data_IF_969207018498
#
_entry.id   IF_969207018498
#
_cell.length_a   1.000
_cell.length_b   1.000
_cell.length_c   1.000
_cell.angle_alpha   90.00
_cell.angle_beta   90.00
_cell.angle_gamma   90.00
#
_symmetry.space_group_name_H-M   'P 1'
#
loop_
_entity.id
_entity.type
_entity.pdbx_description
1 polymer ?
#
# COMPACT_ATOMS: atom_id res chain seq x y z
N UNK A 1 12.47 5.58 -16.45
CA UNK A 1 13.20 5.55 -15.11
C UNK A 1 12.97 4.90 -14.63
N UNK A 2 13.77 4.01 -13.08
CA UNK A 2 13.44 3.26 -12.29
C UNK A 2 12.78 4.59 -11.13
N UNK A 3 11.95 4.80 -10.92
CA UNK A 3 10.90 5.39 -10.23
C UNK A 3 11.75 4.98 -8.27
N UNK A 4 11.88 5.68 -8.03
CA UNK A 4 13.29 5.88 -6.43
C UNK A 4 11.87 5.14 -5.36
N UNK A 5 12.15 4.87 -4.47
CA UNK A 5 11.50 4.07 -3.31
C UNK A 5 10.45 5.07 -2.51
N UNK A 6 11.12 6.15 -2.73
CA UNK A 6 10.34 7.36 -2.21
C UNK A 6 8.48 7.70 -2.92
N UNK A 7 8.61 7.48 -4.36
CA UNK A 7 6.89 7.20 -4.79
C UNK A 7 6.36 6.46 -4.42
N UNK A 8 6.48 5.28 -3.82
CA UNK A 8 5.79 4.31 -3.41
C UNK A 8 4.69 4.38 -2.42
N UNK A 9 3.29 4.96 -2.63
CA UNK A 9 2.29 4.94 -1.28
C UNK A 9 1.97 3.36 -0.86
N UNK A 10 1.81 2.98 -1.36
CA UNK A 10 2.05 1.05 -0.85
C UNK A 10 2.46 0.43 -1.70
N UNK A 11 3.01 -0.44 -0.78
CA UNK A 11 3.78 -1.83 -1.58
C UNK A 11 3.02 -3.44 -0.80
N UNK A 12 3.03 -3.93 -1.18
CA UNK A 12 2.16 -5.43 -0.48
C UNK A 12 2.33 -6.33 -1.16
N UNK A 13 2.80 -7.54 -0.89
CA UNK A 13 3.08 -8.92 -1.12
C UNK A 13 1.96 -9.73 -0.62
N UNK A 14 1.68 -10.86 -1.45
CA UNK A 14 0.83 -12.02 -0.99
C UNK A 14 1.00 -13.17 -2.20
N UNK A 15 0.77 -14.18 -1.09
CA UNK A 15 0.59 -15.38 -1.88
C UNK A 15 -0.71 -16.25 -2.06
N UNK A 16 -1.28 -16.32 -3.43
CA UNK A 16 -2.53 -16.32 -3.48
C UNK A 16 -2.86 -18.36 -2.67
N UNK A 17 -4.21 -18.31 -2.73
CA UNK A 17 -4.34 -19.26 -1.49
C UNK A 17 -4.18 -20.90 -2.75
N UNK A 18 -4.52 -21.41 -2.09
CA UNK A 18 -4.08 -23.27 -3.09
C UNK A 18 -5.07 -23.03 -3.93
N UNK A 19 -5.11 -23.67 -4.61
CA UNK A 19 -4.23 -24.84 -5.42
C UNK A 19 -2.69 -23.83 -6.14
N UNK A 20 -3.16 -22.24 -7.10
CA UNK A 20 -2.09 -21.80 -7.54
C UNK A 20 -0.87 -21.21 -6.58
N UNK A 21 -0.75 -21.29 -5.49
CA UNK A 21 0.27 -20.72 -4.87
C UNK A 21 0.89 -19.45 -5.38
N UNK A 22 0.61 -19.06 -6.47
CA UNK A 22 1.55 -17.56 -7.24
C UNK A 22 1.87 -16.80 -6.50
N UNK A 23 2.89 -15.95 -6.41
CA UNK A 23 3.37 -14.66 -5.74
C UNK A 23 3.00 -14.06 -6.31
N UNK A 24 2.38 -12.71 -5.55
CA UNK A 24 1.81 -11.50 -6.32
C UNK A 24 2.23 -10.15 -5.10
N UNK A 25 2.46 -9.35 -6.06
CA UNK A 25 3.11 -7.97 -5.47
C UNK A 25 2.43 -6.75 -5.88
N UNK A 26 1.91 -5.89 -5.15
CA UNK A 26 1.17 -4.79 -5.18
C UNK A 26 1.68 -3.50 -4.90
N UNK A 27 1.83 -2.47 -6.04
CA UNK A 27 2.36 -1.49 -5.76
C UNK A 27 1.67 -0.61 -6.11
N UNK A 28 1.20 0.62 -5.75
CA UNK A 28 0.73 1.92 -6.06
C UNK A 28 1.48 3.20 -5.52
N UNK A 29 1.70 4.18 -6.97
CA UNK A 29 2.50 5.34 -6.40
C UNK A 29 1.43 6.09 -7.00
N UNK A 30 1.92 7.60 -6.55
CA UNK A 30 0.87 8.32 -7.24
C UNK A 30 0.49 8.77 -8.57
N UNK A 31 1.05 8.01 -9.35
CA UNK A 31 0.77 8.10 -11.07
C UNK A 31 0.20 7.01 -11.28
N UNK A 32 0.36 4.93 -10.69
CA UNK A 32 0.15 3.97 -11.16
C UNK A 32 0.13 2.95 -9.91
N UNK A 33 -1.25 2.22 -10.30
CA UNK A 33 -1.49 0.81 -9.96
C UNK A 33 -0.58 -0.03 -10.56
N UNK A 34 -0.04 -0.82 -9.81
CA UNK A 34 0.82 -1.79 -10.97
C UNK A 34 0.50 -2.97 -9.91
N UNK A 35 0.13 -3.95 -10.48
CA UNK A 35 0.12 -5.71 -9.69
C UNK A 35 1.00 -6.73 -10.67
N UNK A 36 2.04 -7.42 -9.80
CA UNK A 36 2.69 -8.22 -10.61
C UNK A 36 2.46 -9.44 -10.21
N UNK A 37 2.70 -10.35 -10.90
CA UNK A 37 2.06 -12.32 -10.46
C UNK A 37 2.95 -13.01 -11.14
N UNK A 38 4.04 -13.27 -10.15
CA UNK A 38 4.86 -14.19 -9.93
C UNK A 38 4.04 -16.33 -10.64
N UNK A 39 3.79 -16.70 -11.53
CA UNK A 39 3.38 -17.58 -11.38
C UNK A 39 4.70 -18.89 -10.84
N UNK A 40 4.06 -19.94 -9.86
CA UNK A 40 5.00 -20.67 -9.51
C UNK A 40 4.69 -21.88 -10.21
N UNK A 41 6.07 -21.84 -11.27
CA UNK A 41 5.68 -22.97 -12.34
C UNK A 41 7.15 -24.03 -12.36
N UNK A 42 7.15 -25.30 -12.56
CA UNK A 42 8.44 -26.03 -12.66
C UNK A 42 8.70 -26.32 -14.34
N UNK A 43 9.33 -25.24 -14.43
CA UNK A 43 9.42 -24.99 -15.94
C UNK A 43 10.54 -23.69 -15.60
N UNK A 44 11.16 -23.01 -17.27
CA UNK A 44 11.91 -22.11 -17.37
C UNK A 44 11.53 -21.03 -16.74
N UNK A 45 11.88 -20.25 -16.70
CA UNK A 45 11.86 -18.69 -15.42
C UNK A 45 10.92 -17.94 -16.26
N UNK A 46 9.56 -17.45 -16.10
CA UNK A 46 8.73 -17.21 -16.78
C UNK A 46 8.62 -15.40 -16.49
N UNK A 47 8.64 -14.60 -17.11
CA UNK A 47 8.83 -13.13 -16.23
C UNK A 47 7.08 -12.99 -15.95
N UNK A 48 6.73 -12.18 -14.96
CA UNK A 48 5.96 -12.04 -14.41
C UNK A 48 4.65 -11.46 -15.39
N UNK A 49 3.39 -11.97 -14.70
CA UNK A 49 2.23 -11.07 -15.76
C UNK A 49 2.63 -9.84 -14.88
N UNK A 50 2.12 -8.49 -15.77
CA UNK A 50 2.27 -7.23 -15.01
C UNK A 50 0.97 -6.90 -15.68
N UNK A 51 -0.03 -6.45 -14.58
CA UNK A 51 -1.11 -5.79 -14.68
C UNK A 51 -0.71 -4.06 -14.03
N UNK A 52 -1.28 -3.11 -14.95
CA UNK A 52 -1.19 -1.61 -14.55
C UNK A 52 -1.92 -0.55 -15.04
N UNK A 53 -2.11 0.30 -14.33
CA UNK A 53 -3.21 1.42 -15.17
C UNK A 53 -2.47 2.62 -14.30
N UNK A 54 -2.91 3.81 -15.05
CA UNK A 54 -3.07 4.82 -13.83
C UNK A 54 -4.09 5.54 -12.79
N UNK A 55 -3.52 5.50 -11.49
CA UNK A 55 -4.14 5.70 -10.73
C UNK A 55 -5.43 6.26 -10.17
N UNK A 56 -5.42 7.43 -11.12
CA UNK A 56 -6.54 8.13 -11.81
C UNK A 56 -7.37 7.44 -12.63
N UNK A 57 -7.00 6.45 -13.05
CA UNK A 57 -7.96 5.80 -14.08
C UNK A 57 -8.83 4.43 -13.70
N UNK A 58 -8.37 4.47 -11.93
CA UNK A 58 -8.53 3.04 -11.42
C UNK A 58 -9.97 2.35 -11.48
N UNK A 59 -10.79 3.74 -11.43
CA UNK A 59 -12.16 3.39 -11.38
C UNK A 59 -12.91 2.42 -12.31
N UNK A 60 -12.10 3.15 -13.79
CA UNK A 60 -12.64 2.55 -14.92
C UNK A 60 -11.76 0.63 -15.35
N UNK A 61 -10.81 0.48 -14.79
CA UNK A 61 -10.09 -0.58 -14.36
C UNK A 61 -10.49 -1.58 -13.96
N UNK A 62 -11.58 -2.42 -14.23
CA UNK A 62 -12.51 -3.18 -13.39
C UNK A 62 -11.78 -4.48 -13.54
N UNK A 63 -10.29 -4.68 -14.15
CA UNK A 63 -10.40 -6.05 -14.01
C UNK A 63 -9.23 -5.98 -13.10
N UNK A 64 -8.16 -4.80 -12.70
CA UNK A 64 -7.04 -5.04 -11.47
C UNK A 64 -8.28 -4.60 -10.22
N UNK A 65 -9.39 -3.78 -10.29
CA UNK A 65 -9.74 -3.75 -8.72
C UNK A 65 -10.65 -5.30 -8.44
N UNK A 66 -10.62 -6.64 -9.53
CA UNK A 66 -11.43 -7.41 -9.20
C UNK A 66 -9.66 -8.36 -8.69
N UNK A 67 -8.46 -8.19 -9.45
CA UNK A 67 -7.57 -8.67 -8.53
C UNK A 67 -6.86 -8.30 -7.47
N UNK A 68 -7.34 -7.08 -7.39
CA UNK A 68 -6.61 -5.80 -5.89
C UNK A 68 -7.75 -7.04 -4.96
N UNK A 69 -8.82 -6.84 -4.83
CA UNK A 69 -10.01 -7.35 -3.87
C UNK A 69 -9.52 -9.10 -3.83
N UNK A 70 -9.62 -9.82 -4.82
CA UNK A 70 -9.47 -11.22 -4.60
C UNK A 70 -7.63 -11.67 -4.27
N UNK A 71 -6.57 -10.97 -4.33
CA UNK A 71 -5.62 -11.12 -3.75
C UNK A 71 -5.19 -10.62 -2.85
N UNK A 72 -5.35 -9.30 -2.23
CA UNK A 72 -4.80 -8.39 -1.45
C UNK A 72 -6.07 -8.17 -0.17
N UNK A 73 -7.88 -8.35 -0.73
CA UNK A 73 -8.93 -8.25 -0.21
C UNK A 73 -9.48 -6.94 -0.41
N UNK A 74 -10.81 -6.62 0.43
CA UNK A 74 -11.76 -5.42 -0.27
C UNK A 74 -11.01 -4.62 0.70
N UNK A 75 -10.39 -4.57 2.19
CA UNK A 75 -10.03 -3.26 2.68
C UNK A 75 -9.20 -2.49 1.29
N UNK A 76 -8.15 -3.30 0.95
CA UNK A 76 -6.98 -2.51 -0.30
C UNK A 76 -7.83 -1.96 -1.17
N UNK A 77 -8.56 -2.86 -1.78
CA UNK A 77 -9.29 -2.24 -2.84
C UNK A 77 -9.93 -0.91 -2.86
N UNK A 78 -10.71 -0.64 -1.34
CA UNK A 78 -11.34 0.51 -0.83
C UNK A 78 -10.45 1.81 -0.25
N UNK A 79 -9.08 1.34 -0.27
CA UNK A 79 -7.67 1.87 0.27
C UNK A 79 -7.19 2.65 -1.44
N UNK A 80 -7.57 2.23 -2.40
CA UNK A 80 -6.62 1.78 -3.56
C UNK A 80 -7.64 3.23 -4.30
N UNK A 81 -9.24 2.90 -4.15
CA UNK A 81 -10.14 3.66 -4.87
C UNK A 81 -10.07 4.89 -3.97
N UNK A 82 -10.02 5.06 -2.54
CA UNK A 82 -10.20 6.07 -2.08
C UNK A 82 -8.73 7.25 -2.33
N UNK A 83 -7.76 6.39 -2.63
CA UNK A 83 -6.08 7.19 -3.06
C UNK A 83 -6.64 7.72 -4.66
N UNK A 84 -7.59 6.72 -5.56
CA UNK A 84 -7.84 7.48 -6.95
C UNK A 84 -8.75 8.33 -7.22
N UNK A 85 -9.63 8.71 -5.67
CA UNK A 85 -10.30 9.92 -5.99
C UNK A 85 -9.55 11.28 -4.97
N UNK A 86 -8.65 10.98 -4.50
CA UNK A 86 -7.98 11.96 -3.84
C UNK A 86 -8.52 12.33 -2.46
N UNK A 87 -8.96 11.08 -1.99
CA UNK A 87 -9.96 11.23 -0.52
C UNK A 87 -8.98 11.66 0.50
N UNK A 88 -8.95 12.47 1.29
CA UNK A 88 -8.36 13.22 2.28
C UNK A 88 -8.86 12.48 3.54
N UNK A 89 -8.28 11.28 3.46
CA UNK A 89 -8.55 10.19 4.75
C UNK A 89 -7.20 10.41 5.66
N UNK A 90 -7.54 10.28 6.94
CA UNK A 90 -6.30 10.04 7.93
C UNK A 90 -5.34 9.22 7.50
N UNK A 91 -5.72 7.53 6.65
CA UNK A 91 -4.88 6.85 6.07
C UNK A 91 -4.40 7.04 5.30
N UNK A 92 -4.50 8.33 4.46
CA UNK A 92 -4.59 8.99 2.91
C UNK A 92 -3.06 9.63 3.64
N UNK A 93 -3.04 10.10 4.57
CA UNK A 93 -1.72 11.41 4.46
C UNK A 93 -0.85 11.08 4.46
N UNK A 94 0.18 11.99 3.94
CA UNK A 94 1.46 11.77 4.04
C UNK A 94 2.42 11.67 5.79
N UNK A 95 3.10 10.69 6.05
CA UNK A 95 3.61 11.13 7.44
C UNK A 95 3.71 11.98 8.13
N UNK A 96 4.47 13.59 7.26
CA UNK A 96 4.68 14.65 7.44
C UNK A 96 3.33 15.62 7.72
N UNK A 97 2.28 15.15 6.96
CA UNK A 97 0.74 15.78 6.98
C UNK A 97 0.00 15.17 8.33
N UNK A 98 0.64 13.88 8.63
CA UNK A 98 -0.11 13.49 9.69
C UNK A 98 0.83 13.46 11.22
N UNK A 99 1.88 13.72 10.81
CA UNK A 99 2.35 14.50 12.44
C UNK A 99 2.19 15.36 12.65
N UNK A 100 1.77 16.94 11.71
CA UNK A 100 1.49 18.30 11.78
C UNK A 100 -0.03 18.25 12.36
N UNK A 101 -1.08 16.89 12.16
CA UNK A 101 -2.07 16.56 12.47
C UNK A 101 -2.14 16.12 14.19
N UNK A 102 -0.63 15.40 14.82
CA UNK A 102 -0.48 15.35 15.51
C UNK A 102 -0.16 16.42 16.96
N UNK A 103 0.04 17.35 16.02
CA UNK A 103 0.74 18.71 16.87
C UNK A 103 -0.61 19.53 17.53
N UNK A 104 -1.91 18.89 16.70
CA UNK A 104 -3.03 19.86 17.37
C UNK A 104 -4.23 18.95 18.01
N UNK A 105 -3.35 17.79 18.24
CA UNK A 105 -4.08 16.81 19.30
C UNK A 105 -3.64 16.97 20.67
N UNK A 106 -4.79 16.92 21.67
CA UNK A 106 -5.01 16.77 22.85
C UNK A 106 -3.74 15.12 23.99
N UNK A 107 -2.74 15.09 24.47
CA UNK A 107 -2.12 14.19 24.57
C UNK A 107 -2.96 12.87 25.30
N UNK A 108 -4.39 12.80 25.32
CA UNK A 108 -5.40 11.74 25.37
C UNK A 108 -5.39 11.20 24.06
N UNK A 109 -5.79 12.17 23.45
CA UNK A 109 -6.22 11.90 21.74
C UNK A 109 -5.52 11.17 21.10
N UNK A 110 -4.26 11.37 21.55
CA UNK A 110 -2.65 10.57 20.87
C UNK A 110 -2.70 9.69 21.19
N UNK A 111 -2.58 9.38 22.81
CA UNK A 111 -2.79 7.95 23.07
C UNK A 111 -3.80 6.84 22.91
N UNK A 112 -5.44 7.92 22.31
CA UNK A 112 -6.14 6.99 21.82
C UNK A 112 -5.91 6.47 20.33
N UNK A 113 -5.66 7.22 19.69
CA UNK A 113 -5.32 7.28 18.16
C UNK A 113 -4.08 6.32 18.12
N UNK A 114 -3.28 5.78 19.35
CA UNK A 114 -1.81 4.77 19.01
C UNK A 114 -2.71 3.91 19.15
N UNK A 115 -3.80 3.54 19.84
CA UNK A 115 -4.01 2.30 20.20
C UNK A 115 -5.12 1.84 18.70
N UNK A 116 -5.19 2.36 18.12
CA UNK A 116 -6.63 2.31 17.18
C UNK A 116 -6.07 2.79 15.27
N UNK A 117 -4.77 3.50 15.25
CA UNK A 117 -4.56 3.98 14.07
C UNK A 117 -3.14 2.95 13.50
N UNK A 118 -3.32 1.97 12.70
CA UNK A 118 -2.11 1.74 11.63
C UNK A 118 -1.19 2.55 11.13
N UNK A 119 -1.62 4.08 10.65
CA UNK A 119 -0.69 4.88 10.48
C UNK A 119 0.20 5.53 11.78
N UNK A 120 -0.33 5.41 12.98
CA UNK A 120 0.45 5.67 14.11
C UNK A 120 1.35 4.73 14.52
N UNK A 121 1.18 3.51 14.07
CA UNK A 121 2.37 2.35 14.67
C UNK A 121 2.94 2.35 13.45
N UNK A 122 2.93 2.70 12.26
CA UNK A 122 3.76 2.83 10.80
C UNK A 122 4.47 3.62 11.60
N UNK A 123 4.64 4.97 11.90
CA UNK A 123 5.19 6.30 12.20
C UNK A 123 6.21 5.86 13.25
N UNK A 124 5.71 5.71 14.07
CA UNK A 124 6.40 4.87 15.66
C UNK A 124 7.18 4.26 15.20
N UNK A 125 7.08 2.75 14.74
CA UNK A 125 7.80 1.99 14.08
C UNK A 125 9.40 2.25 13.26
N UNK A 126 8.86 3.32 12.24
CA UNK A 126 10.20 3.60 11.41
C UNK A 126 10.58 4.52 12.27
N UNK A 127 10.43 5.59 13.30
CA UNK A 127 11.33 6.57 14.04
C UNK A 127 12.11 5.77 15.03
N UNK A 128 11.86 4.11 15.42
CA UNK A 128 12.14 3.78 16.44
C UNK A 128 13.47 2.74 15.55
N UNK A 129 13.14 2.18 14.58
CA UNK A 129 14.23 1.78 13.56
C UNK A 129 15.51 2.73 13.40
N UNK A 130 15.25 4.00 12.94
CA UNK A 130 15.88 5.07 12.85
C UNK A 130 16.86 5.12 14.31
N UNK A 131 16.46 5.31 15.14
CA UNK A 131 17.41 5.19 16.50
C UNK A 131 18.17 3.72 16.83
N UNK A 132 17.78 3.07 16.18
CA UNK A 132 18.75 2.11 16.56
C UNK A 132 19.91 1.49 15.20
N UNK A 133 19.56 2.26 14.43
CA UNK A 133 20.82 1.84 13.47
C UNK A 133 21.40 3.28 13.35
N UNK A 134 21.53 4.27 13.74
CA UNK A 134 22.53 5.94 14.19
C UNK A 134 23.12 5.87 15.48
N UNK A 135 23.13 4.48 15.52
CA UNK A 135 24.10 4.04 17.71
C UNK A 135 25.31 3.59 16.85
#
# INVERSE_FOLDING_TARGET
MPKTAEDIILQLYARTPAPCRDYCGLTITQEDVIINIWNITFGPHVYPKRMKCPLKELNEHKSIKVEIERIFGRHVLHYADSLSRNEMKLENLTSKAFLSVLNYLAAKDILNLSQTSKMMFEVMYKCRYFQLTHH
#
